data_IF_004520368001
#
_entry.id   IF_004520368001
#
_cell.length_a   1.000
_cell.length_b   1.000
_cell.length_c   1.000
_cell.angle_alpha   90.00
_cell.angle_beta   90.00
_cell.angle_gamma   90.00
#
_symmetry.space_group_name_H-M   'P 1'
#
loop_
_entity.id
_entity.type
_entity.pdbx_description
1 polymer ?
#
# COMPACT_ATOMS: atom_id res chain seq x y z
N UNK A 1 7.88 35.72 7.10
CA UNK A 1 9.33 35.64 7.61
C UNK A 1 8.81 37.55 8.62
N UNK A 2 8.96 37.50 9.15
CA UNK A 2 8.52 38.85 10.23
C UNK A 2 9.93 39.37 11.18
N UNK A 3 10.37 40.28 10.51
CA UNK A 3 11.60 40.65 11.16
C UNK A 3 11.14 41.30 12.64
N UNK A 4 10.46 41.79 13.03
CA UNK A 4 10.31 42.23 14.52
C UNK A 4 9.99 40.67 15.43
N UNK A 5 10.26 39.99 15.10
CA UNK A 5 10.27 38.80 16.08
C UNK A 5 11.80 38.51 16.58
N UNK A 6 12.69 39.24 16.43
CA UNK A 6 14.10 39.34 16.46
C UNK A 6 14.44 37.81 16.41
N UNK A 7 13.92 37.02 15.50
CA UNK A 7 14.42 35.87 15.23
C UNK A 7 15.47 35.72 14.01
N UNK A 8 16.52 35.37 13.40
CA UNK A 8 17.26 35.37 12.86
C UNK A 8 16.89 34.44 11.61
N UNK A 9 16.61 35.22 10.58
CA UNK A 9 16.10 34.88 9.05
C UNK A 9 16.56 33.00 8.86
N UNK A 10 18.28 33.19 9.34
CA UNK A 10 18.82 31.61 8.87
C UNK A 10 18.10 30.56 9.43
N UNK A 11 17.67 30.96 11.04
CA UNK A 11 17.20 30.12 11.32
C UNK A 11 15.70 29.58 11.22
N UNK A 12 15.01 31.04 10.63
CA UNK A 12 13.47 30.86 9.99
C UNK A 12 13.61 29.40 9.24
N UNK A 13 14.34 30.09 7.91
CA UNK A 13 14.23 29.80 6.72
C UNK A 13 15.29 28.37 6.88
N UNK A 14 15.75 27.93 7.69
CA UNK A 14 16.25 26.34 7.93
C UNK A 14 15.30 25.27 8.53
N UNK A 15 14.12 26.23 9.12
CA UNK A 15 13.17 25.17 10.03
C UNK A 15 12.30 24.76 8.55
N UNK A 16 11.66 25.86 7.69
CA UNK A 16 10.85 25.83 6.54
C UNK A 16 11.50 24.92 5.90
N UNK A 17 12.71 25.23 4.97
CA UNK A 17 13.49 24.38 4.25
C UNK A 17 12.87 22.76 4.77
N UNK A 18 14.00 22.45 5.56
CA UNK A 18 13.67 21.12 6.69
C UNK A 18 11.84 20.03 6.23
N UNK A 19 11.17 21.47 7.09
CA UNK A 19 9.33 21.03 6.63
C UNK A 19 9.51 20.68 5.34
N UNK A 20 9.61 21.46 4.49
CA UNK A 20 9.20 21.38 3.48
C UNK A 20 9.74 19.77 2.33
N UNK A 21 11.03 19.68 3.06
CA UNK A 21 11.70 18.28 2.42
C UNK A 21 11.04 17.38 2.88
N UNK A 22 10.68 17.79 4.25
CA UNK A 22 10.10 16.00 4.75
C UNK A 22 8.70 16.12 4.43
N UNK A 23 7.69 17.16 4.12
CA UNK A 23 6.83 16.69 3.23
C UNK A 23 6.73 16.05 2.06
N UNK A 24 7.41 17.04 1.35
CA UNK A 24 7.65 16.22 -0.12
C UNK A 24 8.30 14.74 0.23
N UNK A 25 8.43 14.41 0.88
CA UNK A 25 9.26 13.20 1.20
C UNK A 25 8.42 12.10 1.48
N UNK A 26 7.27 12.87 2.34
CA UNK A 26 5.97 11.71 2.64
C UNK A 26 5.14 12.06 1.81
N UNK A 27 5.00 12.83 0.53
CA UNK A 27 3.93 12.62 -0.30
C UNK A 27 4.43 11.86 -1.37
N UNK A 28 5.79 11.53 -1.79
CA UNK A 28 5.98 11.48 -3.16
C UNK A 28 6.72 10.32 -2.31
N UNK A 29 7.06 9.35 -1.58
CA UNK A 29 8.09 7.92 -0.99
C UNK A 29 7.49 6.66 -1.82
N UNK A 30 6.50 6.82 -2.30
CA UNK A 30 5.51 6.13 -2.92
C UNK A 30 4.03 6.19 -4.31
N UNK A 31 4.21 5.43 -5.11
CA UNK A 31 3.07 5.81 -5.65
C UNK A 31 1.50 5.46 -5.05
N UNK A 32 1.58 4.69 -4.50
CA UNK A 32 0.14 4.53 -3.10
C UNK A 32 0.55 5.24 -2.29
N UNK A 33 -0.68 6.33 -2.43
CA UNK A 33 -0.95 7.68 -1.48
C UNK A 33 -1.02 6.91 0.12
N UNK A 34 -0.13 7.38 1.10
CA UNK A 34 -0.81 7.00 2.30
C UNK A 34 -1.68 8.14 3.05
N UNK A 35 -2.94 7.93 3.58
CA UNK A 35 -2.58 8.92 5.23
C UNK A 35 -1.71 9.29 5.87
N UNK A 36 -1.79 10.66 6.05
CA UNK A 36 -0.64 11.58 6.55
C UNK A 36 -1.12 12.23 8.02
N UNK A 37 -1.19 11.00 8.53
CA UNK A 37 -1.97 11.04 10.20
C UNK A 37 -0.52 11.07 11.34
N UNK A 38 -0.23 11.71 12.11
CA UNK A 38 0.55 12.48 13.04
C UNK A 38 1.21 11.08 13.62
N UNK A 39 0.61 9.99 13.78
CA UNK A 39 1.01 8.34 13.83
C UNK A 39 1.81 7.89 12.91
N UNK A 40 0.86 7.92 11.76
CA UNK A 40 1.83 7.49 10.54
C UNK A 40 2.75 8.29 9.83
N UNK A 41 2.96 9.60 9.99
CA UNK A 41 4.50 10.47 10.38
C UNK A 41 5.15 9.89 11.39
N UNK A 42 5.19 9.92 12.50
CA UNK A 42 5.66 9.25 13.75
C UNK A 42 6.34 7.99 13.08
N UNK A 43 5.24 6.83 12.85
CA UNK A 43 5.93 5.57 12.05
C UNK A 43 6.91 5.45 11.04
N UNK A 44 6.61 6.90 9.92
CA UNK A 44 7.39 6.85 8.78
C UNK A 44 8.83 7.35 9.13
N UNK A 45 8.91 7.76 9.75
CA UNK A 45 10.57 8.47 9.94
C UNK A 45 11.19 7.91 11.02
N UNK A 46 10.50 7.17 11.97
CA UNK A 46 11.08 6.52 13.19
C UNK A 46 11.47 4.86 12.93
N UNK A 47 10.35 4.41 11.93
CA UNK A 47 10.21 3.36 12.27
C UNK A 47 11.84 2.46 11.84
N UNK A 48 12.02 2.63 11.10
CA UNK A 48 13.57 2.03 10.61
C UNK A 48 14.75 2.28 11.66
N UNK A 49 14.45 3.34 12.41
CA UNK A 49 15.83 3.82 12.85
C UNK A 49 15.45 3.08 14.74
N UNK A 50 14.15 2.78 15.02
CA UNK A 50 14.07 1.92 15.95
C UNK A 50 14.26 0.72 15.99
N UNK A 51 13.81 0.09 14.66
CA UNK A 51 14.08 -1.29 14.55
C UNK A 51 15.37 -1.88 14.22
N UNK A 52 16.25 -0.95 13.61
CA UNK A 52 17.59 -1.03 13.88
C UNK A 52 18.39 -0.98 15.18
N UNK A 53 17.77 -0.23 16.01
CA UNK A 53 17.99 0.00 17.58
C UNK A 53 17.86 -1.45 18.03
N UNK A 54 16.62 -2.12 18.53
CA UNK A 54 16.32 -3.30 18.58
C UNK A 54 17.18 -4.68 18.81
N UNK A 55 16.94 -4.54 16.68
CA UNK A 55 17.63 -5.85 16.37
C UNK A 55 19.39 -5.60 16.78
N UNK A 56 19.80 -4.45 17.05
CA UNK A 56 21.71 -4.68 17.66
C UNK A 56 21.31 -4.74 19.24
N UNK A 57 20.28 -4.39 20.35
CA UNK A 57 20.27 -5.09 21.24
C UNK A 57 20.26 -6.17 21.95
N UNK A 58 19.19 -7.01 21.28
CA UNK A 58 18.80 -8.20 21.43
C UNK A 58 18.64 -9.07 20.33
N UNK A 59 19.46 -10.36 20.44
CA UNK A 59 19.64 -11.46 18.82
C UNK A 59 18.78 -12.12 18.96
N UNK A 60 18.10 -12.35 20.08
CA UNK A 60 16.52 -13.07 19.33
C UNK A 60 15.18 -12.99 19.88
N UNK A 61 14.80 -10.97 19.70
CA UNK A 61 13.94 -10.57 19.49
C UNK A 61 13.02 -11.33 18.44
N UNK A 62 11.77 -11.96 18.21
CA UNK A 62 11.08 -12.40 17.09
C UNK A 62 10.21 -10.74 16.57
N UNK A 63 9.81 -10.98 15.58
CA UNK A 63 10.07 -9.29 14.47
C UNK A 63 8.48 -8.78 15.26
N UNK A 64 7.46 -9.93 15.49
CA UNK A 64 6.09 -9.01 16.56
C UNK A 64 6.42 -8.54 17.78
N UNK A 65 7.58 -9.21 18.65
CA UNK A 65 8.18 -8.67 19.83
C UNK A 65 8.84 -6.78 19.26
N UNK A 66 9.60 -6.97 18.46
CA UNK A 66 10.14 -5.48 18.06
C UNK A 66 8.54 -4.69 17.33
N UNK A 67 7.82 -5.47 16.84
CA UNK A 67 6.45 -4.18 16.50
C UNK A 67 5.74 -3.76 17.42
N UNK A 68 5.63 -5.01 18.64
CA UNK A 68 5.11 -4.58 20.28
C UNK A 68 5.74 -3.40 20.82
N UNK A 69 6.85 -3.45 20.68
CA UNK A 69 8.15 -3.13 21.61
C UNK A 69 8.17 -1.51 20.73
N UNK A 70 7.84 -1.07 19.09
CA UNK A 70 7.35 0.13 18.31
C UNK A 70 6.40 0.74 18.89
N UNK A 71 5.43 0.05 18.65
CA UNK A 71 3.98 0.17 19.15
C UNK A 71 3.89 0.92 20.75
N UNK A 72 3.80 0.23 21.30
CA UNK A 72 4.69 1.27 22.68
C UNK A 72 5.35 2.21 22.94
N UNK A 73 6.65 2.40 22.55
CA UNK A 73 7.04 3.68 22.18
C UNK A 73 6.67 4.44 21.54
N UNK A 74 5.69 4.56 20.46
CA UNK A 74 5.49 5.60 18.97
C UNK A 74 3.90 5.68 19.99
N UNK A 75 3.35 5.14 20.97
CA UNK A 75 1.72 5.35 21.00
C UNK A 75 0.88 5.10 20.39
N UNK A 76 1.11 3.95 18.88
CA UNK A 76 0.00 3.33 17.87
C UNK A 76 -0.12 2.10 17.82
N UNK A 77 -1.06 1.82 17.21
CA UNK A 77 -1.64 0.23 17.10
C UNK A 77 -0.85 -0.14 16.74
N UNK A 78 -0.33 -1.52 16.90
CA UNK A 78 0.30 -2.84 16.05
C UNK A 78 0.11 -2.95 14.74
N UNK A 79 -1.09 -2.96 14.82
CA UNK A 79 -1.84 -2.73 12.52
C UNK A 79 -1.22 -2.01 12.54
N UNK A 80 -1.33 -0.56 13.03
CA UNK A 80 -0.47 0.22 12.41
C UNK A 80 0.90 0.12 11.82
N UNK A 81 1.84 -0.55 12.90
CA UNK A 81 3.34 -0.53 13.08
C UNK A 81 3.74 -1.69 11.51
N UNK A 82 2.48 -2.68 11.43
CA UNK A 82 2.61 -3.83 11.05
C UNK A 82 2.80 -3.32 9.30
N UNK A 83 1.44 -2.76 9.02
CA UNK A 83 1.49 -2.15 7.77
C UNK A 83 2.59 -1.26 7.03
N UNK A 84 2.40 0.06 8.33
CA UNK A 84 3.99 0.72 7.77
C UNK A 84 5.02 0.14 7.57
N UNK A 85 5.48 -0.97 8.44
CA UNK A 85 6.63 -1.79 8.17
C UNK A 85 7.24 -2.75 6.87
N UNK A 86 5.56 -3.22 6.62
CA UNK A 86 5.32 -3.84 4.95
C UNK A 86 5.64 -3.22 4.43
N UNK A 87 4.83 -1.51 4.21
CA UNK A 87 4.78 -0.63 3.12
C UNK A 87 6.40 -0.08 3.01
N UNK A 88 6.75 0.17 4.13
CA UNK A 88 8.32 0.65 4.33
C UNK A 88 9.68 -0.20 3.35
N UNK A 89 9.15 -1.63 3.74
CA UNK A 89 9.85 -2.55 3.00
C UNK A 89 9.89 -3.03 1.58
N UNK A 90 8.90 -2.47 0.76
CA UNK A 90 8.27 -2.51 -0.55
C UNK A 90 8.76 -1.38 -0.81
N UNK A 91 9.62 -1.75 -2.11
CA UNK A 91 9.94 -0.42 -2.87
C UNK A 91 9.46 -0.57 -3.91
N UNK A 92 8.57 0.36 -4.57
CA UNK A 92 7.83 0.41 -5.72
C UNK A 92 8.87 0.05 -6.72
N UNK A 93 8.13 -0.91 -7.94
CA UNK A 93 9.16 -2.01 -8.43
C UNK A 93 8.47 -1.60 -10.05
N UNK A 94 9.32 -1.06 -10.95
CA UNK A 94 8.86 -1.50 -12.23
C UNK A 94 8.27 -2.45 -12.73
N UNK A 95 7.22 -2.77 -13.50
CA UNK A 95 6.79 -3.90 -13.79
C UNK A 95 7.41 -3.90 -15.53
N UNK A 96 8.22 -3.55 -16.05
CA UNK A 96 9.05 -3.46 -17.34
C UNK A 96 10.58 -3.80 -16.77
N UNK A 97 10.87 -3.74 -15.57
CA UNK A 97 11.83 -4.51 -15.19
C UNK A 97 12.19 -6.02 -15.61
N UNK A 98 13.27 -6.47 -15.75
CA UNK A 98 13.87 -7.48 -16.08
C UNK A 98 13.53 -8.92 -15.03
N UNK A 99 13.37 -9.81 -15.58
CA UNK A 99 12.75 -10.93 -14.70
C UNK A 99 14.31 -11.79 -14.22
N UNK A 100 14.07 -12.26 -12.86
CA UNK A 100 15.76 -12.83 -12.74
C UNK A 100 16.01 -14.29 -12.76
N UNK A 101 15.03 -14.73 -13.42
CA UNK A 101 15.56 -16.02 -14.04
C UNK A 101 15.70 -15.92 -15.19
N UNK A 102 17.11 -16.29 -15.35
CA UNK A 102 18.37 -16.35 -16.30
C UNK A 102 18.07 -17.11 -17.16
N UNK A 103 17.16 -17.56 -17.98
CA UNK A 103 16.57 -18.54 -19.10
C UNK A 103 15.07 -17.61 -19.93
N UNK A 104 15.87 -15.89 -20.34
CA UNK A 104 15.48 -15.79 -21.15
C UNK A 104 15.50 -14.20 -21.50
N UNK A 105 16.43 -13.43 -22.60
CA UNK A 105 16.55 -12.59 -22.79
C UNK A 105 15.20 -11.57 -23.45
N UNK A 106 14.76 -10.58 -22.56
CA UNK A 106 13.33 -9.87 -22.39
C UNK A 106 12.20 -10.32 -21.72
N UNK A 107 12.34 -11.33 -20.82
CA UNK A 107 10.97 -11.82 -19.77
C UNK A 107 10.70 -10.46 -18.62
N UNK A 108 9.93 -9.48 -18.77
CA UNK A 108 9.49 -8.41 -18.50
C UNK A 108 8.55 -9.16 -16.92
N UNK A 109 8.45 -8.35 -15.53
CA UNK A 109 7.90 -8.80 -14.66
C UNK A 109 6.23 -8.53 -14.51
N UNK A 110 5.88 -7.57 -15.90
CA UNK A 110 4.19 -7.65 -16.52
C UNK A 110 3.69 -9.09 -17.25
N UNK A 111 4.80 -9.95 -17.94
CA UNK A 111 4.50 -11.17 -18.65
C UNK A 111 4.31 -12.69 -17.39
N UNK A 112 4.52 -12.19 -16.53
CA UNK A 112 3.64 -13.24 -15.45
C UNK A 112 2.73 -12.89 -14.38
N UNK A 113 1.98 -11.71 -14.73
CA UNK A 113 1.28 -11.20 -14.34
C UNK A 113 0.00 -12.10 -14.82
N UNK A 114 -0.50 -12.59 -14.16
CA UNK A 114 -1.84 -13.29 -14.86
C UNK A 114 -3.28 -12.27 -14.41
N UNK A 115 -4.26 -12.53 -15.63
CA UNK A 115 -5.37 -11.98 -15.76
C UNK A 115 -6.47 -12.70 -15.20
N UNK A 116 -7.01 -12.11 -14.24
CA UNK A 116 -8.02 -12.76 -13.56
C UNK A 116 -9.43 -12.42 -14.71
N UNK A 117 -9.41 -12.02 -16.14
CA UNK A 117 -10.90 -12.47 -16.70
C UNK A 117 -10.78 -13.41 -17.09
N UNK A 118 -12.37 -13.92 -16.82
CA UNK A 118 -13.24 -15.08 -17.62
C UNK A 118 -12.21 -15.07 -18.87
N UNK A 119 -12.20 -16.56 -18.79
CA UNK A 119 -11.62 -17.46 -20.29
C UNK A 119 -12.49 -17.07 -20.98
N UNK A 120 -12.23 -17.35 -22.41
CA UNK A 120 -12.80 -17.23 -23.69
C UNK A 120 -14.23 -17.76 -24.02
N UNK A 121 -14.10 -19.48 -22.98
CA UNK A 121 -15.03 -20.26 -23.24
C UNK A 121 -16.00 -19.83 -22.02
N UNK A 122 -15.72 -19.70 -20.53
CA UNK A 122 -16.18 -19.04 -19.52
C UNK A 122 -17.18 -17.63 -19.76
N UNK A 123 -16.79 -16.83 -20.78
CA UNK A 123 -17.23 -15.77 -21.53
C UNK A 123 -18.61 -15.95 -22.11
N UNK A 124 -18.10 -17.20 -23.17
CA UNK A 124 -19.47 -17.89 -24.22
C UNK A 124 -20.44 -18.64 -23.06
N UNK A 125 -20.14 -19.20 -22.39
CA UNK A 125 -20.97 -20.34 -21.64
C UNK A 125 -21.88 -19.03 -20.86
N UNK A 126 -21.15 -18.00 -20.21
CA UNK A 126 -21.95 -17.42 -19.23
C UNK A 126 -23.12 -16.49 -20.26
N UNK A 127 -22.68 -15.97 -21.34
CA UNK A 127 -23.61 -15.15 -22.24
C UNK A 127 -25.32 -16.84 -23.07
N UNK A 128 -24.35 -17.50 -23.28
CA UNK A 128 -25.57 -18.62 -23.65
C UNK A 128 -26.08 -18.76 -22.48
N UNK A 129 -25.57 -18.79 -20.78
CA UNK A 129 -26.46 -19.60 -20.17
C UNK A 129 -27.42 -18.10 -19.66
N UNK A 130 -26.92 -17.22 -19.99
CA UNK A 130 -27.37 -16.10 -19.75
C UNK A 130 -28.65 -15.44 -20.46
N UNK A 131 -28.71 -15.81 -21.78
CA UNK A 131 -29.98 -15.90 -22.13
C UNK A 131 -30.84 -16.99 -22.59
N UNK A 132 -30.33 -18.32 -22.25
CA UNK A 132 -31.48 -19.57 -21.73
C UNK A 132 -31.90 -19.14 -20.39
N UNK A 133 -31.15 -18.82 -19.38
CA UNK A 133 -31.75 -18.68 -17.82
C UNK A 133 -33.01 -17.02 -18.42
N UNK A 134 -32.30 -16.42 -19.27
CA UNK A 134 -33.58 -15.17 -19.48
C UNK A 134 -34.55 -15.91 -20.17
N UNK A 135 -34.97 -16.36 -21.27
CA UNK A 135 -35.61 -17.71 -21.87
C UNK A 135 -37.07 -18.08 -20.93
N UNK A 136 -36.04 -19.03 -20.05
CA UNK A 136 -36.59 -19.72 -19.16
C UNK A 136 -37.79 -19.27 -18.02
N UNK A 137 -36.69 -18.11 -17.39
CA UNK A 137 -37.56 -16.95 -16.45
C UNK A 137 -38.60 -16.28 -17.01
N UNK A 138 -38.40 -15.92 -18.37
CA UNK A 138 -39.84 -15.04 -19.22
C UNK A 138 -40.83 -16.44 -19.46
N UNK A 139 -40.66 -17.37 -19.49
CA UNK A 139 -41.50 -18.31 -19.58
C UNK A 139 -42.52 -18.70 -18.19
N UNK A 140 -41.43 -18.58 -17.31
CA UNK A 140 -41.74 -19.13 -16.08
C UNK A 140 -42.58 -17.95 -15.50
N UNK A 141 -42.44 -16.76 -15.37
CA UNK A 141 -43.13 -15.74 -15.21
C UNK A 141 -44.85 -15.83 -15.53
N UNK A 142 -44.59 -16.32 -17.11
CA UNK A 142 -45.97 -16.83 -17.54
C UNK A 142 -47.20 -17.15 -16.72
N UNK A 143 -46.37 -18.29 -16.07
CA UNK A 143 -47.20 -19.67 -15.40
C UNK A 143 -47.67 -18.85 -13.36
N UNK A 144 -46.97 -17.63 -13.55
CA UNK A 144 -47.05 -17.15 -11.95
C UNK A 144 -49.05 -16.15 -11.75
N UNK A 145 -49.38 -16.29 -11.10
CA UNK A 145 -50.68 -15.23 -11.07
C UNK A 145 -50.78 -13.90 -10.73
N UNK A 146 -51.50 -13.07 -11.24
CA UNK A 146 -51.02 -11.64 -11.41
C UNK A 146 -50.49 -10.98 -10.51
N UNK A 147 -50.51 -11.48 -8.88
CA UNK A 147 -50.01 -10.41 -7.91
C UNK A 147 -48.50 -11.10 -7.20
N UNK A 148 -47.91 -12.24 -7.93
CA UNK A 148 -46.54 -12.67 -8.01
C UNK A 148 -45.71 -12.39 -8.76
#
# INVERSE_FOLDING_TARGET
FEPERDVRFSTYASWWIRASIQDYILRNWSIVRGGTSSAQKALFFNLRRLRAKLAKGDTQLTLQSIHQEIAAALGVSLSDVQTMDARLSGNDASLQAPSVSGDAESAEKMDFLVSDDPLPDEQVSNMIDGERRRVWLASALKHLNERE
#
